data_IF_063041361530
#
_entry.id   IF_063041361530
#
_cell.length_a   1.000
_cell.length_b   1.000
_cell.length_c   1.000
_cell.angle_alpha   90.00
_cell.angle_beta   90.00
_cell.angle_gamma   90.00
#
_symmetry.space_group_name_H-M   'P 1'
#
loop_
_entity.id
_entity.type
_entity.pdbx_description
1 polymer ?
#
# COMPACT_ATOMS: atom_id res chain seq x y z
N UNK A 1 -2.03 -13.25 -14.08
CA UNK A 1 -3.22 -13.25 -13.42
C UNK A 1 -3.54 -11.76 -12.91
N UNK A 2 -4.31 -11.01 -13.48
CA UNK A 2 -4.23 -9.62 -13.07
C UNK A 2 -5.47 -9.49 -11.76
N UNK A 3 -4.85 -9.05 -10.67
CA UNK A 3 -6.24 -9.36 -9.57
C UNK A 3 -6.62 -7.66 -9.49
N UNK A 4 -8.08 -7.92 -9.22
CA UNK A 4 -8.42 -6.09 -9.03
C UNK A 4 -9.11 -6.20 -7.72
N UNK A 5 -8.56 -5.30 -6.84
CA UNK A 5 -8.97 -5.17 -5.80
C UNK A 5 -10.06 -4.45 -5.43
N UNK A 6 -11.09 -4.57 -4.97
CA UNK A 6 -12.22 -3.30 -4.42
C UNK A 6 -12.17 -1.70 -4.32
N UNK A 7 -10.54 -1.68 -4.10
CA UNK A 7 -10.43 -0.09 -4.10
C UNK A 7 -10.05 0.36 -6.04
N UNK A 8 -10.15 -1.07 -6.72
CA UNK A 8 -10.01 -0.39 -8.51
C UNK A 8 -8.92 -0.64 -8.35
N UNK A 9 -7.91 -0.75 -8.20
CA UNK A 9 -6.33 -0.70 -8.45
C UNK A 9 -6.14 -2.39 -8.65
N UNK A 10 -4.98 -2.88 -9.48
CA UNK A 10 -4.55 -4.16 -9.65
C UNK A 10 -3.30 -4.04 -8.30
N UNK A 11 -3.77 -5.01 -7.35
CA UNK A 11 -2.94 -5.23 -6.53
C UNK A 11 -1.54 -6.10 -7.39
N UNK A 12 -1.60 -6.88 -8.51
CA UNK A 12 -0.14 -6.99 -9.03
C UNK A 12 0.74 -6.29 -9.66
N UNK A 13 0.21 -5.03 -10.09
CA UNK A 13 0.91 -3.37 -10.41
C UNK A 13 0.93 -2.46 -8.85
N UNK A 14 0.30 -2.56 -7.65
CA UNK A 14 0.18 -2.08 -6.46
C UNK A 14 1.57 -1.65 -6.16
N UNK A 15 2.39 -0.29 -5.82
CA UNK A 15 3.33 -0.56 -4.96
C UNK A 15 3.07 -0.46 -3.70
N UNK A 16 1.74 -0.39 -3.06
CA UNK A 16 1.94 -0.40 -1.42
C UNK A 16 1.45 -1.99 -1.33
N UNK A 17 0.70 -2.52 -2.06
CA UNK A 17 0.75 -4.11 -1.95
C UNK A 17 2.12 -4.96 -2.20
N UNK A 18 2.45 -4.65 -3.42
CA UNK A 18 4.28 -5.55 -3.62
C UNK A 18 5.00 -4.99 -2.49
N UNK A 19 4.77 -3.67 -1.94
CA UNK A 19 5.75 -3.22 -1.12
C UNK A 19 5.60 -4.16 0.56
N UNK A 20 4.39 -4.41 0.77
CA UNK A 20 3.76 -4.81 1.86
C UNK A 20 4.39 -6.49 2.19
N UNK A 21 4.03 -7.62 0.54
CA UNK A 21 4.35 -8.69 0.71
C UNK A 21 5.64 -8.61 0.87
N UNK A 22 6.75 -8.05 -0.18
CA UNK A 22 7.86 -8.13 0.49
C UNK A 22 8.77 -7.60 1.70
N UNK A 23 7.81 -7.07 2.81
CA UNK A 23 7.83 -6.89 4.00
C UNK A 23 9.25 -5.80 4.00
N UNK A 24 9.03 -5.05 2.47
CA UNK A 24 10.08 -3.68 2.53
C UNK A 24 9.66 -2.68 3.12
N UNK A 25 9.90 -2.34 4.19
CA UNK A 25 9.60 -0.89 5.30
C UNK A 25 10.29 0.34 4.19
N UNK A 26 11.65 -0.25 3.74
CA UNK A 26 12.45 1.27 2.64
C UNK A 26 11.30 1.48 1.57
N UNK A 27 10.37 0.92 0.96
CA UNK A 27 9.56 1.26 -0.07
C UNK A 27 8.44 2.15 0.31
N UNK A 28 7.82 1.25 1.40
CA UNK A 28 7.19 1.66 2.29
C UNK A 28 7.28 3.29 2.53
N UNK A 29 8.07 3.58 3.21
CA UNK A 29 8.60 4.73 3.82
C UNK A 29 8.79 5.99 2.18
N UNK A 30 9.47 5.62 1.42
CA UNK A 30 8.93 6.05 -0.26
C UNK A 30 7.75 6.63 -0.57
N UNK A 31 7.15 5.43 -0.59
CA UNK A 31 5.62 5.70 -0.59
C UNK A 31 4.98 6.68 -0.04
N UNK A 32 5.23 6.32 1.09
CA UNK A 32 4.79 7.51 2.51
C UNK A 32 4.96 9.00 2.55
N UNK A 33 6.51 9.34 2.17
CA UNK A 33 6.87 10.40 1.59
C UNK A 33 6.24 10.98 0.13
N UNK A 34 5.93 9.99 -0.73
CA UNK A 34 5.51 10.31 -2.25
C UNK A 34 3.79 10.37 -2.53
N UNK A 35 3.23 9.81 -1.53
CA UNK A 35 1.78 10.10 -1.41
C UNK A 35 1.40 11.06 -0.38
N UNK A 36 1.79 11.06 0.75
CA UNK A 36 1.81 11.76 2.47
C UNK A 36 1.58 13.29 1.67
N UNK A 37 1.00 13.84 2.24
CA UNK A 37 0.90 15.57 2.18
C UNK A 37 1.46 16.70 3.33
N UNK A 38 2.23 17.45 3.15
CA UNK A 38 2.66 18.18 3.95
C UNK A 38 1.68 18.01 5.18
N UNK A 39 0.59 18.95 5.17
CA UNK A 39 -0.81 18.92 6.09
C UNK A 39 -1.20 17.93 6.59
N UNK A 40 -1.02 16.43 6.07
CA UNK A 40 -1.62 15.00 6.61
C UNK A 40 -0.33 14.02 5.76
N UNK A 41 0.19 13.94 6.72
CA UNK A 41 1.59 13.00 6.44
C UNK A 41 1.25 11.64 6.25
N UNK A 42 1.93 10.78 5.75
CA UNK A 42 1.01 8.92 5.82
C UNK A 42 2.91 8.77 6.47
N UNK A 43 2.65 7.77 7.11
CA UNK A 43 3.39 6.50 7.82
C UNK A 43 3.70 5.34 6.92
N UNK A 44 5.09 4.24 7.30
CA UNK A 44 4.69 3.46 7.14
C UNK A 44 4.03 2.31 7.03
N UNK A 45 3.07 2.33 8.38
CA UNK A 45 2.02 1.50 9.07
C UNK A 45 0.97 2.18 7.88
N UNK A 46 0.41 3.27 7.70
CA UNK A 46 -0.37 4.12 6.85
C UNK A 46 -0.42 3.31 5.14
N UNK A 47 0.63 2.96 4.64
CA UNK A 47 1.01 2.60 3.73
C UNK A 47 0.72 0.98 3.70
N UNK A 48 0.62 -0.27 4.29
CA UNK A 48 0.54 -1.57 4.49
C UNK A 48 -0.70 -1.76 3.94
N UNK A 49 -0.43 -2.31 2.55
CA UNK A 49 -1.73 -3.07 1.84
C UNK A 49 -1.78 -4.98 2.01
N UNK A 50 -2.69 -5.51 2.46
CA UNK A 50 -2.83 -6.94 2.12
C UNK A 50 -3.60 -6.99 1.10
N UNK A 51 -4.41 -6.12 0.01
CA UNK A 51 -5.59 -6.26 -0.45
C UNK A 51 -6.37 -5.81 -0.06
N UNK A 52 -7.64 -5.30 -0.67
CA UNK A 52 -8.99 -4.65 -0.28
C UNK A 52 -9.78 -5.48 -0.11
N UNK A 53 -9.75 -7.15 -0.53
CA UNK A 53 -10.73 -8.29 0.19
C UNK A 53 -9.57 -9.28 0.81
N UNK A 54 -8.82 -8.60 1.61
CA UNK A 54 -8.17 -9.33 2.62
C UNK A 54 -8.75 -9.12 3.93
N UNK A 55 -8.85 -9.74 5.11
CA UNK A 55 -9.35 -9.50 6.48
C UNK A 55 -8.40 -8.42 7.16
N UNK A 56 -7.43 -7.85 6.62
CA UNK A 56 -7.26 -6.82 7.83
C UNK A 56 -8.02 -5.80 7.19
N UNK A 57 -8.75 -5.37 8.22
CA UNK A 57 -9.17 -4.11 8.38
C UNK A 57 -8.48 -3.23 9.58
N UNK A 58 -8.21 -2.06 8.54
CA UNK A 58 -7.51 -0.98 9.03
C UNK A 58 -7.99 -0.39 10.50
#
# INVERSE_FOLDING_TARGET
MQVIGACGLSCSGCKAYMATQANSLEKLAELAKAWGKPENPYTVEDMRCNGCMSDRVY
#
